data_IF_416868407382
#
_entry.id   IF_416868407382
#
_cell.length_a   1.000
_cell.length_b   1.000
_cell.length_c   1.000
_cell.angle_alpha   90.00
_cell.angle_beta   90.00
_cell.angle_gamma   90.00
#
_symmetry.space_group_name_H-M   'P 1'
#
loop_
_entity.id
_entity.type
_entity.pdbx_description
1 polymer ?
#
# COMPACT_ATOMS: atom_id res chain seq x y z
N UNK A 1 24.37 40.24 17.98
CA UNK A 1 23.52 40.09 17.57
C UNK A 1 23.23 40.79 15.90
N UNK A 2 22.78 40.27 14.82
CA UNK A 2 21.58 39.36 14.72
C UNK A 2 22.26 38.60 13.30
N UNK A 3 21.80 36.93 13.07
CA UNK A 3 21.57 36.59 12.23
C UNK A 3 21.08 37.40 10.98
N UNK A 4 21.15 37.33 9.96
CA UNK A 4 20.07 37.97 8.69
C UNK A 4 19.80 36.53 7.57
N UNK A 5 18.38 36.59 7.58
CA UNK A 5 17.65 35.79 7.18
C UNK A 5 17.88 35.88 5.45
N UNK A 6 18.09 34.82 4.55
CA UNK A 6 17.99 34.79 3.19
C UNK A 6 17.18 33.89 2.97
N UNK A 7 15.80 34.00 3.39
CA UNK A 7 13.99 33.23 2.41
C UNK A 7 14.72 33.41 1.33
N UNK A 8 14.20 32.40 0.04
CA UNK A 8 13.39 32.87 -1.11
C UNK A 8 14.66 33.17 -2.26
N UNK A 9 14.93 31.40 -2.41
CA UNK A 9 14.90 31.00 -4.05
C UNK A 9 15.36 29.41 -4.23
N UNK A 10 14.54 28.31 -4.05
CA UNK A 10 14.58 27.65 -5.13
C UNK A 10 13.21 26.57 -5.07
N UNK A 11 12.43 27.34 -5.54
CA UNK A 11 10.95 26.68 -6.11
C UNK A 11 11.02 26.42 -7.14
N UNK A 12 11.87 25.93 -8.02
CA UNK A 12 11.79 26.01 -9.72
C UNK A 12 13.17 24.84 -10.00
N UNK A 13 12.95 23.81 -10.38
CA UNK A 13 13.50 22.48 -11.07
C UNK A 13 13.66 21.78 -9.98
N UNK A 14 12.42 20.59 -9.06
CA UNK A 14 11.57 19.71 -9.01
C UNK A 14 12.02 18.53 -10.60
N UNK A 15 12.98 18.41 -10.92
CA UNK A 15 12.89 17.81 -12.31
C UNK A 15 11.54 16.92 -12.45
N UNK A 16 11.05 16.12 -13.01
CA UNK A 16 10.12 15.22 -13.35
C UNK A 16 10.58 13.75 -12.61
N UNK A 17 10.28 13.84 -11.35
CA UNK A 17 10.79 12.37 -10.90
C UNK A 17 10.28 11.90 -11.59
N UNK A 18 10.37 10.96 -12.68
CA UNK A 18 10.13 9.66 -13.50
C UNK A 18 9.77 8.46 -12.96
N UNK A 19 10.02 8.38 -11.45
CA UNK A 19 9.61 7.67 -10.06
C UNK A 19 8.27 7.49 -9.97
N UNK A 20 7.08 7.96 -11.13
CA UNK A 20 5.84 8.03 -11.30
C UNK A 20 5.19 6.41 -10.48
N UNK A 21 6.02 5.82 -11.45
CA UNK A 21 5.30 4.08 -11.29
C UNK A 21 5.63 3.96 -9.72
N UNK A 22 7.14 4.24 -9.01
CA UNK A 22 7.39 3.49 -7.21
C UNK A 22 5.98 4.30 -6.88
N UNK A 23 5.80 5.43 -7.22
CA UNK A 23 4.47 6.54 -6.40
C UNK A 23 3.20 5.78 -6.07
N UNK A 24 2.68 5.11 -7.83
CA UNK A 24 1.87 4.45 -8.49
C UNK A 24 1.28 3.28 -6.98
N UNK A 25 2.73 1.99 -7.55
CA UNK A 25 2.66 0.85 -6.56
C UNK A 25 2.49 1.49 -4.78
N UNK A 26 3.13 2.28 -4.82
CA UNK A 26 3.21 2.85 -3.06
C UNK A 26 1.11 3.33 -3.30
N UNK A 27 0.81 4.19 -3.43
CA UNK A 27 -0.61 4.21 -3.36
C UNK A 27 -1.73 3.23 -3.17
N UNK A 28 -1.28 2.19 -4.51
CA UNK A 28 -1.73 1.28 -4.50
C UNK A 28 -1.85 0.31 -3.32
N UNK A 29 -0.48 -0.07 -2.54
CA UNK A 29 -0.65 -0.62 -1.33
C UNK A 29 -0.68 0.01 -0.24
N UNK A 30 -0.85 0.96 -0.23
CA UNK A 30 -1.52 1.64 1.38
C UNK A 30 -3.13 1.74 0.97
N UNK A 31 -3.63 2.09 -0.12
CA UNK A 31 -5.03 1.64 -0.21
C UNK A 31 -5.78 0.46 -0.06
N UNK A 32 -5.22 -0.52 -0.35
CA UNK A 32 -5.61 -1.59 0.02
C UNK A 32 -5.20 -2.14 1.62
N UNK A 33 -3.81 -1.45 1.94
CA UNK A 33 -3.88 -2.18 3.81
C UNK A 33 -5.10 -1.16 4.16
N UNK A 34 -5.30 -0.50 3.75
CA UNK A 34 -6.53 0.58 4.73
C UNK A 34 -8.18 0.00 4.67
N UNK A 35 -8.15 -0.77 3.24
CA UNK A 35 -9.77 -1.62 2.71
C UNK A 35 -9.32 -2.70 3.45
N UNK A 36 -8.19 -3.25 3.61
CA UNK A 36 -7.89 -4.73 4.49
C UNK A 36 -8.43 -3.76 6.04
N UNK A 37 -8.02 -3.13 6.56
CA UNK A 37 -7.69 -2.72 8.20
C UNK A 37 -9.83 -2.22 8.13
N UNK A 38 -10.26 -1.60 7.31
CA UNK A 38 -11.42 -1.64 7.84
C UNK A 38 -12.76 -2.69 7.62
N UNK A 39 -12.17 -3.63 7.06
CA UNK A 39 -12.77 -4.57 6.88
C UNK A 39 -12.93 -5.60 7.61
N UNK A 40 -11.50 -5.79 8.73
CA UNK A 40 -10.96 -6.58 9.76
C UNK A 40 -10.36 -7.68 8.62
N UNK A 41 -9.61 -7.72 7.60
CA UNK A 41 -9.46 -8.55 7.05
C UNK A 41 -7.79 -8.93 7.12
N UNK A 42 -7.61 -10.09 7.35
CA UNK A 42 -5.73 -10.51 7.04
C UNK A 42 -5.66 -10.71 5.86
N UNK A 43 -4.40 -10.53 5.40
CA UNK A 43 -3.32 -10.91 4.16
C UNK A 43 -3.75 -12.36 3.45
N UNK A 44 -3.99 -13.14 4.26
CA UNK A 44 -4.59 -14.42 3.50
C UNK A 44 -5.94 -14.58 3.56
N UNK A 45 -7.07 -13.79 4.12
CA UNK A 45 -8.43 -13.79 3.55
C UNK A 45 -8.44 -13.00 2.26
N UNK A 46 -7.97 -11.80 2.38
CA UNK A 46 -7.66 -11.12 1.19
C UNK A 46 -7.02 -11.87 -0.48
N UNK A 47 -6.07 -12.78 -0.13
CA UNK A 47 -5.87 -13.94 -1.07
C UNK A 47 -6.66 -14.70 -1.43
N UNK A 48 -7.25 -15.33 -0.18
CA UNK A 48 -8.80 -16.57 -0.73
C UNK A 48 -9.75 -15.74 -1.62
N UNK A 49 -10.15 -14.67 -1.78
CA UNK A 49 -11.23 -13.74 -1.76
C UNK A 49 -10.63 -13.64 -3.53
N UNK A 50 -9.52 -13.06 -3.56
CA UNK A 50 -8.94 -12.59 -5.38
C UNK A 50 -8.61 -14.00 -5.39
N UNK A 51 -8.67 -15.35 -4.81
CA UNK A 51 -7.98 -16.59 -5.34
C UNK A 51 -6.02 -16.46 -6.16
N UNK A 52 -5.47 -15.93 -5.11
CA UNK A 52 -4.37 -15.86 -4.97
C UNK A 52 -3.76 -16.17 -4.24
N UNK A 53 -2.35 -16.61 -3.97
CA UNK A 53 -1.51 -16.94 -3.11
C UNK A 53 -1.47 -16.27 -1.88
N UNK A 54 -1.29 -16.60 -0.36
CA UNK A 54 -1.16 -15.11 0.73
C UNK A 54 0.46 -14.87 0.21
N UNK A 55 1.38 -14.85 -0.40
CA UNK A 55 2.95 -14.43 -0.63
C UNK A 55 2.44 -13.59 -1.70
N UNK A 56 1.78 -13.66 -2.54
CA UNK A 56 1.71 -12.66 -3.34
C UNK A 56 0.99 -11.61 -3.28
N UNK A 57 -0.46 -11.73 -1.92
CA UNK A 57 -1.10 -10.77 -1.91
C UNK A 57 -0.45 -9.89 -0.34
N UNK A 58 0.63 -10.57 0.07
CA UNK A 58 1.85 -9.82 0.95
C UNK A 58 2.64 -9.38 0.03
N UNK A 59 2.98 -9.94 -0.87
CA UNK A 59 4.38 -8.63 -2.07
C UNK A 59 3.68 -7.19 -2.20
N UNK A 60 1.75 -7.32 -2.52
CA UNK A 60 1.43 -6.34 -3.46
C UNK A 60 1.20 -5.19 -2.18
N UNK A 61 0.75 -5.96 -1.07
CA UNK A 61 0.22 -4.81 0.03
C UNK A 61 1.25 -4.34 0.55
N UNK A 62 2.53 -5.26 0.81
CA UNK A 62 4.41 -4.20 0.51
C UNK A 62 4.67 -3.27 -0.25
N UNK A 63 3.81 -3.14 -1.11
CA UNK A 63 4.65 -2.37 -2.60
C UNK A 63 5.52 -2.98 -3.60
N UNK A 64 6.02 -4.30 -2.99
CA UNK A 64 7.12 -5.37 -3.57
C UNK A 64 7.45 -5.57 -4.73
N UNK A 65 5.43 -5.51 -5.01
CA UNK A 65 4.99 -6.41 -6.45
C UNK A 65 4.07 -5.35 -7.24
N UNK A 66 4.21 -5.56 -8.36
CA UNK A 66 3.37 -4.91 -9.43
C UNK A 66 2.26 -5.48 -9.50
N UNK A 67 0.91 -5.32 -9.81
CA UNK A 67 -0.32 -5.70 -9.84
C UNK A 67 -0.56 -5.03 -11.55
N UNK A 68 -1.01 -6.38 -12.29
CA UNK A 68 -1.16 -6.18 -13.42
C UNK A 68 -2.55 -5.30 -13.46
N UNK A 69 -3.13 -4.37 -14.41
CA UNK A 69 -4.73 -3.98 -15.03
C UNK A 69 -5.78 -4.74 -14.69
N UNK A 70 -5.62 -5.96 -15.36
CA UNK A 70 -7.06 -7.05 -14.47
C UNK A 70 -6.92 -7.53 -13.12
N UNK A 71 -5.95 -7.59 -12.51
CA UNK A 71 -6.06 -7.73 -11.11
C UNK A 71 -5.82 -6.48 -10.80
N UNK A 72 -5.82 -5.36 -10.23
CA UNK A 72 -6.48 -4.14 -9.85
C UNK A 72 -8.04 -3.89 -10.00
N UNK A 73 -8.34 -4.18 -11.36
CA UNK A 73 -9.95 -4.11 -12.11
C UNK A 73 -10.66 -5.20 -10.93
N UNK A 74 -10.45 -6.74 -10.12
CA UNK A 74 -10.46 -7.59 -9.53
C UNK A 74 -10.80 -7.05 -8.35
N UNK A 75 -9.43 -6.47 -8.01
CA UNK A 75 -9.71 -5.93 -6.15
C UNK A 75 -10.72 -4.90 -5.96
N UNK A 76 -10.87 -3.68 -6.92
CA UNK A 76 -11.81 -2.97 -6.97
C UNK A 76 -13.06 -3.45 -6.65
N UNK A 77 -13.20 -4.48 -7.68
CA UNK A 77 -14.54 -5.31 -7.74
C UNK A 77 -14.81 -5.76 -6.34
N UNK A 78 -13.97 -6.63 -6.18
CA UNK A 78 -14.20 -7.57 -4.98
C UNK A 78 -14.54 -6.71 -3.61
N UNK A 79 -13.65 -5.63 -3.47
CA UNK A 79 -14.27 -4.43 -2.51
C UNK A 79 -15.22 -3.37 -2.66
N UNK A 80 -16.07 -3.40 -4.10
CA UNK A 80 -16.81 -2.26 -4.25
C UNK A 80 -16.53 -1.23 -4.78
N UNK A 81 -15.34 -0.63 -4.64
CA UNK A 81 -15.21 0.42 -5.39
C UNK A 81 -14.28 0.76 -6.51
N UNK A 82 -14.19 1.73 -7.17
CA UNK A 82 -13.73 2.21 -8.42
C UNK A 82 -12.42 2.27 -8.54
N UNK A 83 -11.66 1.87 -9.29
CA UNK A 83 -10.33 1.10 -9.77
C UNK A 83 -9.34 2.89 -9.45
N UNK A 84 -9.96 3.60 -9.89
CA UNK A 84 -9.19 5.44 -9.67
C UNK A 84 -9.31 5.46 -8.60
N UNK A 85 -10.14 4.97 -7.26
CA UNK A 85 -10.00 4.95 -6.17
C UNK A 85 -8.81 4.69 -4.78
N UNK A 86 -8.64 3.29 -5.89
CA UNK A 86 -7.19 2.27 -5.03
C UNK A 86 -6.41 3.34 -5.24
N UNK A 87 -5.97 4.46 -6.94
CA UNK A 87 -4.60 5.04 -7.35
C UNK A 87 -4.64 6.22 -6.84
N UNK A 88 -5.98 6.67 -5.37
CA UNK A 88 -6.01 8.37 -5.55
C UNK A 88 -5.09 8.42 -4.10
N UNK A 89 -4.86 9.73 -3.88
CA UNK A 89 -3.88 10.27 -2.74
C UNK A 89 -4.24 10.15 -1.53
N UNK A 90 -6.28 10.11 -1.94
CA UNK A 90 -6.78 10.03 -0.42
C UNK A 90 -6.96 8.81 1.00
N UNK A 91 -5.64 8.04 0.26
CA UNK A 91 -4.98 7.12 1.32
C UNK A 91 -3.70 7.10 1.53
N UNK A 92 -2.72 7.79 1.44
CA UNK A 92 -1.78 8.09 1.79
C UNK A 92 -1.37 8.81 2.96
N UNK A 93 -2.66 10.08 3.13
CA UNK A 93 -2.75 9.99 4.48
C UNK A 93 -3.32 9.29 5.80
N UNK A 94 -2.31 9.10 6.79
CA UNK A 94 -2.19 8.12 8.31
C UNK A 94 -0.91 7.33 8.18
N UNK A 95 0.23 7.59 9.04
CA UNK A 95 0.98 6.85 9.54
C UNK A 95 0.44 5.04 9.92
N UNK A 96 1.18 4.30 8.90
CA UNK A 96 0.98 3.29 9.84
C UNK A 96 1.12 2.92 11.15
N UNK A 97 0.05 2.95 12.15
CA UNK A 97 -0.52 2.65 13.14
C UNK A 97 0.31 1.31 13.28
N UNK A 98 1.98 0.97 13.59
CA UNK A 98 2.61 0.47 14.12
C UNK A 98 2.44 -0.54 14.80
N UNK A 99 1.26 -1.64 14.38
CA UNK A 99 0.54 -3.21 14.87
C UNK A 99 1.29 -3.72 15.16
N UNK A 100 1.74 -3.84 15.70
CA UNK A 100 2.75 -5.11 16.68
C UNK A 100 2.02 -6.12 17.11
N UNK A 101 1.51 -6.64 15.79
CA UNK A 101 1.08 -8.55 16.60
C UNK A 101 1.63 -9.65 16.42
N UNK A 102 2.28 -9.74 17.31
CA UNK A 102 3.01 -11.43 17.58
C UNK A 102 1.81 -12.22 16.97
N UNK A 103 1.82 -12.86 15.88
CA UNK A 103 0.90 -14.25 15.72
C UNK A 103 1.73 -15.62 15.70
N UNK A 104 1.58 -16.16 16.71
CA UNK A 104 2.03 -17.37 17.15
C UNK A 104 1.83 -18.01 16.82
N UNK A 105 2.26 -19.24 15.66
CA UNK A 105 2.16 -20.18 15.19
C UNK A 105 3.35 -21.63 14.92
N UNK A 106 3.94 -21.85 16.36
CA UNK A 106 4.33 -22.77 16.46
C UNK A 106 3.96 -24.23 15.68
N UNK A 107 4.79 -24.56 14.29
CA UNK A 107 4.60 -25.77 14.10
C UNK A 107 5.44 -26.67 14.97
N UNK A 108 5.21 -27.23 15.69
CA UNK A 108 5.66 -28.73 16.04
C UNK A 108 5.64 -29.84 15.31
N UNK A 109 6.75 -30.05 14.89
CA UNK A 109 6.50 -31.37 13.87
C UNK A 109 7.15 -32.48 14.98
N UNK A 110 6.32 -32.91 15.69
CA UNK A 110 6.17 -34.71 16.46
C UNK A 110 6.50 -35.72 15.27
N UNK A 111 7.16 -36.66 15.39
CA UNK A 111 6.95 -37.91 14.68
C UNK A 111 8.18 -38.17 13.75
#
# INVERSE_FOLDING_TARGET
MPRHLNDDKSKANVAPDWDDDERLHKRLSKALIRIRDLNGLLSKDMAERLKVTEGYMSQVLHGRRDVRLSMLNRMAKEFGIEASELLEDKWDDVEPRRRGLKSSQRRETTS
#
